data_IF_078790985454
#
_entry.id   IF_078790985454
#
_cell.length_a   1.000
_cell.length_b   1.000
_cell.length_c   1.000
_cell.angle_alpha   90.00
_cell.angle_beta   90.00
_cell.angle_gamma   90.00
#
_symmetry.space_group_name_H-M   'P 1'
#
loop_
_entity.id
_entity.type
_entity.pdbx_description
1 polymer ?
#
# COMPACT_ATOMS: atom_id res chain seq x y z
N UNK A 1 18.92 31.88 22.33
CA UNK A 1 17.04 31.82 22.64
C UNK A 1 16.69 30.54 21.54
N UNK A 2 16.78 28.97 22.09
CA UNK A 2 15.76 27.48 21.72
C UNK A 2 14.67 27.87 21.33
N UNK A 3 14.25 27.95 20.45
CA UNK A 3 12.32 27.99 20.40
C UNK A 3 12.27 26.37 20.47
N UNK A 4 11.73 25.17 21.48
CA UNK A 4 11.21 24.60 21.70
C UNK A 4 9.56 24.54 21.15
N UNK A 5 9.37 24.03 19.83
CA UNK A 5 8.00 23.77 19.53
C UNK A 5 7.60 22.74 20.00
N UNK A 6 6.48 23.06 21.44
CA UNK A 6 5.66 21.74 22.00
C UNK A 6 5.05 21.41 21.09
N UNK A 7 5.12 20.01 20.75
CA UNK A 7 4.27 19.16 19.80
C UNK A 7 2.68 19.31 20.30
N UNK A 8 1.90 20.13 20.03
CA UNK A 8 0.57 19.62 20.79
C UNK A 8 0.26 17.85 20.17
N UNK A 9 -0.24 17.24 21.06
CA UNK A 9 -0.74 15.95 20.49
C UNK A 9 -2.14 16.18 20.16
N UNK A 10 -2.05 16.35 18.78
CA UNK A 10 -3.76 16.62 18.06
C UNK A 10 -4.13 14.94 18.32
N UNK A 11 -5.32 14.93 19.21
CA UNK A 11 -5.99 13.61 19.51
C UNK A 11 -6.80 13.56 18.07
N UNK A 12 -6.23 12.46 17.47
CA UNK A 12 -7.15 11.79 16.21
C UNK A 12 -8.54 11.82 16.48
N UNK A 13 -9.47 11.71 16.58
CA UNK A 13 -11.02 10.87 16.54
C UNK A 13 -11.14 10.01 15.68
N UNK A 14 -10.39 8.89 15.88
CA UNK A 14 -10.33 7.50 14.93
C UNK A 14 -12.53 7.28 15.05
N UNK A 15 -12.68 7.57 13.93
CA UNK A 15 -14.18 7.17 13.51
C UNK A 15 -13.95 6.05 13.35
N UNK A 16 -15.20 4.90 13.79
CA UNK A 16 -14.75 3.30 13.61
C UNK A 16 -16.51 2.53 13.32
N UNK A 17 -16.76 2.30 12.80
CA UNK A 17 -17.48 1.89 11.80
C UNK A 17 -18.43 1.05 13.58
N UNK A 18 -19.63 1.33 13.39
CA UNK A 18 -20.57 0.71 14.16
C UNK A 18 -20.80 -0.33 13.90
N UNK A 19 -20.76 -0.91 12.47
CA UNK A 19 -21.08 -2.26 11.79
C UNK A 19 -20.15 -3.21 11.34
N UNK A 20 -18.77 -2.22 11.16
CA UNK A 20 -17.75 -3.29 10.85
C UNK A 20 -16.55 -2.93 11.49
N UNK A 21 -16.17 -3.05 13.03
CA UNK A 21 -14.96 -2.29 13.44
C UNK A 21 -13.62 -2.54 12.53
N UNK A 22 -13.57 -3.31 11.61
CA UNK A 22 -12.39 -3.39 10.85
C UNK A 22 -12.35 -2.47 9.61
N UNK A 23 -12.88 -1.94 9.36
CA UNK A 23 -13.27 -1.33 7.80
C UNK A 23 -12.62 -0.02 8.19
N UNK A 24 -12.12 0.80 7.09
CA UNK A 24 -11.44 1.78 7.03
C UNK A 24 -11.65 3.27 6.85
N UNK A 25 -12.32 4.56 7.51
CA UNK A 25 -12.80 5.40 6.83
C UNK A 25 -11.78 6.31 5.90
N UNK A 26 -12.43 6.22 4.33
CA UNK A 26 -12.08 7.04 3.56
C UNK A 26 -12.15 8.53 3.43
N UNK A 27 -11.90 9.34 3.38
CA UNK A 27 -11.94 10.42 3.57
C UNK A 27 -10.69 11.05 2.09
N UNK A 28 -11.18 10.75 1.01
CA UNK A 28 -10.40 11.36 -0.08
C UNK A 28 -11.25 12.12 -1.48
N UNK A 29 -10.70 12.96 -2.38
CA UNK A 29 -11.53 13.98 -2.88
C UNK A 29 -11.89 12.73 -4.37
N UNK A 30 -13.10 12.61 -4.30
CA UNK A 30 -13.34 12.19 -5.43
C UNK A 30 -13.98 10.47 -5.10
N UNK A 31 -13.99 10.29 -3.67
CA UNK A 31 -14.62 8.73 -3.36
C UNK A 31 -15.50 8.94 -2.60
N UNK A 32 -16.44 8.41 -2.32
CA UNK A 32 -17.32 8.51 -0.64
C UNK A 32 -16.89 8.40 0.26
N UNK A 33 -17.10 9.13 1.07
CA UNK A 33 -16.74 9.38 2.78
C UNK A 33 -17.53 8.40 3.16
N UNK A 34 -17.03 7.03 3.11
CA UNK A 34 -17.72 6.20 3.89
C UNK A 34 -16.24 5.05 4.26
N UNK A 35 -17.06 3.74 5.13
CA UNK A 35 -16.10 2.88 5.75
C UNK A 35 -16.46 1.85 4.43
N UNK A 36 -14.38 2.03 4.31
CA UNK A 36 -14.31 0.22 3.01
C UNK A 36 -12.98 -0.39 3.67
N UNK A 37 -12.58 -1.68 2.75
CA UNK A 37 -11.64 -2.19 2.84
C UNK A 37 -10.66 -1.79 1.19
N UNK A 38 -9.31 -1.78 1.26
CA UNK A 38 -8.69 -1.76 0.43
C UNK A 38 -8.09 -3.28 0.06
N UNK A 39 -8.51 -3.77 -1.05
CA UNK A 39 -8.11 -4.73 -2.21
C UNK A 39 -6.72 -4.63 -2.69
N UNK A 40 -5.57 -5.12 -2.15
CA UNK A 40 -4.58 -5.50 -3.24
C UNK A 40 -4.49 -6.26 -3.71
N UNK A 41 -4.46 -5.98 -4.80
CA UNK A 41 -4.14 -7.21 -5.88
C UNK A 41 -2.91 -7.25 -7.01
N UNK A 42 -2.51 -8.08 -7.15
CA UNK A 42 -1.64 -8.74 -8.12
C UNK A 42 -1.86 -9.47 -9.11
N UNK A 43 -1.66 -9.18 -10.42
CA UNK A 43 -1.81 -9.63 -11.45
C UNK A 43 -0.75 -10.17 -12.41
N UNK A 44 -0.47 -11.16 -12.88
CA UNK A 44 0.35 -11.54 -14.26
C UNK A 44 -0.06 -10.12 -15.32
N UNK A 45 0.85 -9.63 -15.71
CA UNK A 45 1.16 -8.97 -16.63
C UNK A 45 0.56 -9.02 -17.89
N UNK A 46 1.09 -10.18 -18.51
CA UNK A 46 0.50 -11.09 -19.57
C UNK A 46 -0.93 -11.13 -19.81
N UNK A 47 -1.11 -11.68 -19.16
CA UNK A 47 -2.66 -12.46 -19.17
C UNK A 47 -3.36 -12.02 -18.41
N UNK A 48 -3.25 -10.59 -17.55
CA UNK A 48 -3.74 -9.99 -16.53
C UNK A 48 -4.73 -11.38 -15.53
N UNK A 49 -4.17 -12.02 -15.18
CA UNK A 49 -4.37 -13.10 -14.55
C UNK A 49 -4.38 -12.80 -13.09
N UNK A 50 -5.23 -12.70 -12.28
CA UNK A 50 -5.28 -12.13 -10.38
C UNK A 50 -4.34 -13.35 -10.11
N UNK A 51 -3.03 -12.77 -8.98
CA UNK A 51 -2.61 -14.15 -8.99
C UNK A 51 -2.43 -14.12 -7.02
N UNK A 52 -3.24 -12.99 -6.64
CA UNK A 52 -3.10 -12.89 -5.56
C UNK A 52 -4.10 -11.91 -5.25
N UNK A 53 -4.65 -12.10 -4.00
CA UNK A 53 -5.20 -10.38 -3.05
C UNK A 53 -4.87 -10.20 -1.88
N UNK A 54 -5.13 -9.02 -1.31
CA UNK A 54 -5.01 -9.16 0.04
C UNK A 54 -5.78 -7.77 0.73
N UNK A 55 -6.72 -7.88 1.55
CA UNK A 55 -7.36 -7.10 1.85
C UNK A 55 -7.24 -6.76 3.17
N UNK A 56 -6.72 -5.38 3.41
CA UNK A 56 -6.42 -4.53 4.36
C UNK A 56 -7.72 -3.22 4.87
N UNK A 57 -7.57 -2.69 5.99
CA UNK A 57 -8.08 -1.41 6.58
C UNK A 57 -7.43 -0.70 5.68
N UNK A 58 -8.72 0.44 5.25
CA UNK A 58 -8.48 1.55 4.53
C UNK A 58 -7.12 2.92 5.16
N UNK A 59 -7.27 2.71 6.14
CA UNK A 59 -6.41 3.73 7.57
C UNK A 59 -5.12 2.96 7.79
N UNK A 60 -4.84 2.14 7.46
CA UNK A 60 -3.34 1.59 7.63
C UNK A 60 -2.69 1.67 6.89
N UNK A 61 -1.38 2.56 7.10
CA UNK A 61 -0.21 2.40 6.16
C UNK A 61 0.87 1.60 5.88
N UNK A 62 0.29 0.41 4.83
CA UNK A 62 1.41 -0.46 4.63
C UNK A 62 2.46 -0.79 3.22
N UNK A 63 2.93 0.07 2.94
CA UNK A 63 4.42 -0.47 2.02
C UNK A 63 4.93 -1.09 2.21
N UNK A 64 5.22 -1.65 3.55
CA UNK A 64 6.11 -3.09 3.94
C UNK A 64 5.21 -3.85 3.35
N UNK A 65 4.14 -4.27 3.98
CA UNK A 65 3.49 -5.41 3.37
C UNK A 65 3.57 -5.99 1.80
N UNK A 66 3.48 -4.70 0.59
CA UNK A 66 3.66 -5.29 -0.35
C UNK A 66 5.31 -6.20 -0.54
N UNK A 67 6.35 -5.46 -0.28
CA UNK A 67 7.40 -6.41 -0.02
C UNK A 67 7.55 -8.16 0.37
N UNK A 68 6.69 -8.04 1.90
CA UNK A 68 6.46 -9.62 2.22
C UNK A 68 5.40 -10.57 1.08
N UNK A 69 4.29 -9.82 0.84
CA UNK A 69 3.31 -10.46 -0.21
C UNK A 69 4.02 -10.79 -1.39
N UNK A 70 4.73 -10.09 -1.95
CA UNK A 70 5.82 -10.30 -3.43
C UNK A 70 6.68 -11.62 -3.06
N UNK A 71 7.42 -11.40 -2.05
CA UNK A 71 8.01 -12.74 -1.54
C UNK A 71 7.09 -13.80 -1.28
N UNK A 72 6.29 -14.24 -0.70
CA UNK A 72 5.13 -15.04 -0.65
C UNK A 72 4.66 -15.76 -1.77
N UNK A 73 4.17 -14.68 -2.61
CA UNK A 73 4.33 -15.23 -4.43
C UNK A 73 5.09 -15.92 -4.73
N UNK A 74 7.09 -15.68 -4.78
CA UNK A 74 7.59 -15.91 -5.33
C UNK A 74 8.07 -17.40 -4.41
N UNK A 75 7.80 -17.75 -3.43
CA UNK A 75 8.11 -18.32 -2.61
C UNK A 75 7.05 -19.83 -2.88
N UNK A 76 5.53 -19.08 -2.85
CA UNK A 76 4.47 -20.25 -3.38
C UNK A 76 4.68 -20.92 -4.60
N UNK A 77 4.60 -20.14 -5.95
CA UNK A 77 4.84 -20.27 -7.13
C UNK A 77 6.12 -20.36 -7.92
N UNK A 78 7.16 -19.93 -6.86
CA UNK A 78 8.22 -20.06 -7.57
C UNK A 78 8.23 -19.30 -8.65
N UNK A 79 8.23 -17.87 -9.03
CA UNK A 79 8.44 -17.21 -9.95
C UNK A 79 9.27 -16.40 -10.13
N UNK A 80 10.16 -16.23 -11.23
CA UNK A 80 11.05 -15.49 -11.41
C UNK A 80 10.58 -14.05 -12.10
N UNK A 81 10.60 -13.39 -11.06
CA UNK A 81 9.96 -11.76 -11.32
C UNK A 81 11.45 -11.21 -11.83
N UNK A 82 10.79 -10.60 -12.77
CA UNK A 82 11.49 -9.78 -13.52
C UNK A 82 11.49 -8.03 -13.70
N UNK A 83 10.21 -8.25 -13.41
CA UNK A 83 9.51 -6.46 -13.50
C UNK A 83 8.27 -6.56 -12.75
N UNK A 84 8.21 -5.68 -11.90
CA UNK A 84 6.58 -4.96 -11.08
C UNK A 84 5.89 -3.58 -11.91
N UNK A 85 4.76 -3.58 -11.71
CA UNK A 85 4.14 -2.62 -12.16
C UNK A 85 3.35 -2.08 -10.87
N UNK A 86 3.97 -1.02 -10.26
CA UNK A 86 3.09 -0.50 -8.88
C UNK A 86 2.38 0.56 -8.63
N UNK A 87 1.14 1.20 -8.10
CA UNK A 87 1.04 2.30 -7.93
C UNK A 87 1.65 3.23 -7.57
N UNK A 88 1.17 4.44 -7.94
CA UNK A 88 2.02 5.85 -7.45
C UNK A 88 2.03 5.21 -5.39
N UNK A 89 1.32 4.85 -5.42
CA UNK A 89 1.18 5.28 -3.21
C UNK A 89 2.24 4.17 -3.15
N UNK A 90 2.66 3.21 -3.97
CA UNK A 90 4.09 2.46 -3.29
C UNK A 90 5.56 2.95 -3.89
N UNK A 91 5.08 4.47 -4.22
CA UNK A 91 6.55 4.96 -4.81
C UNK A 91 7.21 5.78 -3.33
N UNK A 92 7.93 5.10 -2.92
CA UNK A 92 8.85 5.10 -1.68
C UNK A 92 10.61 4.77 -1.98
N UNK A 93 11.41 5.38 -1.43
CA UNK A 93 12.32 4.67 -1.42
C UNK A 93 13.13 3.91 -0.56
N UNK A 94 12.34 3.42 0.04
CA UNK A 94 12.17 1.78 0.88
C UNK A 94 12.24 0.52 -0.54
N UNK A 95 10.94 0.64 -1.03
CA UNK A 95 10.43 -0.40 -1.93
C UNK A 95 11.56 -0.33 -3.11
N UNK A 96 11.45 1.01 -3.41
CA UNK A 96 12.24 1.09 -4.45
C UNK A 96 14.00 0.33 -3.99
N UNK A 97 14.93 0.86 -3.27
CA UNK A 97 15.57 0.06 -2.43
C UNK A 97 15.65 -1.16 -2.78
N UNK A 98 14.93 -2.02 -1.62
CA UNK A 98 14.29 -3.28 -2.12
C UNK A 98 13.87 -3.82 -3.35
N UNK A 99 13.28 -3.40 -4.29
CA UNK A 99 13.27 -3.91 -5.68
C UNK A 99 14.57 -4.18 -6.46
N UNK A 100 15.56 -3.03 -6.50
CA UNK A 100 16.74 -2.97 -6.69
C UNK A 100 17.60 -4.06 -6.07
N UNK A 101 17.74 -4.18 -4.84
CA UNK A 101 18.58 -5.30 -4.12
C UNK A 101 18.37 -6.57 -4.90
N UNK A 102 17.19 -6.98 -4.84
CA UNK A 102 16.71 -7.69 -5.57
C UNK A 102 16.91 -8.47 -7.32
N UNK A 103 17.50 -7.51 -7.86
CA UNK A 103 17.10 -6.72 -9.39
C UNK A 103 15.80 -7.37 -9.94
N UNK A 104 14.87 -6.27 -9.49
CA UNK A 104 13.86 -6.34 -10.10
C UNK A 104 13.14 -5.25 -10.84
N UNK A 105 13.10 -5.34 -11.92
CA UNK A 105 12.97 -3.57 -12.34
C UNK A 105 11.30 -3.22 -12.44
N UNK A 106 11.49 -2.16 -11.81
CA UNK A 106 10.34 -1.32 -11.66
C UNK A 106 10.12 -0.42 -12.13
N UNK A 107 8.31 0.07 -12.79
CA UNK A 107 7.57 0.87 -13.17
C UNK A 107 6.46 1.49 -12.11
N UNK A 108 6.64 2.74 -11.75
CA UNK A 108 5.65 3.27 -10.78
C UNK A 108 5.17 4.58 -11.34
N UNK A 109 3.56 4.48 -11.21
CA UNK A 109 3.12 6.01 -10.92
C UNK A 109 3.43 7.10 -10.48
N UNK A 110 3.95 8.00 -10.83
CA UNK A 110 4.03 9.82 -10.48
C UNK A 110 2.54 10.02 -9.84
N UNK A 111 3.15 10.98 -8.21
CA UNK A 111 2.01 11.43 -7.69
C UNK A 111 1.75 13.14 -8.34
N UNK A 112 0.92 13.08 -9.30
CA UNK A 112 0.32 14.63 -9.30
C UNK A 112 -0.43 15.17 -8.35
N UNK A 113 0.72 16.54 -7.53
CA UNK A 113 0.48 17.67 -6.77
C UNK A 113 -0.61 18.38 -6.98
#
# INVERSE_FOLDING_TARGET
MRYTKKSLKTHKENRISTTNPDSGLVMRDGKPNDFHFLDHRTTDAKYNIITDTYVTTENIANPDLYLVWLQAQIDEFRFKVEAVLLDAGYFTRYICKKLSERNIFMVMGDRRF
#
